data_IF_183061996374
#
_entry.id   IF_183061996374
#
_cell.length_a   1.000
_cell.length_b   1.000
_cell.length_c   1.000
_cell.angle_alpha   90.00
_cell.angle_beta   90.00
_cell.angle_gamma   90.00
#
_symmetry.space_group_name_H-M   'P 1'
#
loop_
_entity.id
_entity.type
_entity.pdbx_description
1 polymer ?
#
# COMPACT_ATOMS: atom_id res chain seq x y z
N UNK A 1 -9.91 -14.26 -17.86
CA UNK A 1 -8.59 -14.73 -16.99
C UNK A 1 -7.77 -13.65 -16.56
N UNK A 2 -7.62 -13.49 -15.73
CA UNK A 2 -7.11 -12.38 -14.58
C UNK A 2 -5.60 -12.36 -15.28
N UNK A 3 -5.06 -11.25 -15.94
CA UNK A 3 -3.40 -11.46 -16.26
C UNK A 3 -3.20 -11.87 -15.15
N UNK A 4 -2.03 -12.54 -14.82
CA UNK A 4 -1.20 -12.92 -14.02
C UNK A 4 -0.68 -11.82 -13.39
N UNK A 5 0.07 -11.38 -14.25
CA UNK A 5 0.97 -9.96 -13.76
C UNK A 5 0.44 -8.88 -13.43
N UNK A 6 -0.78 -8.26 -13.55
CA UNK A 6 -1.66 -7.17 -13.05
C UNK A 6 -1.24 -7.10 -11.71
N UNK A 7 -0.79 -5.91 -11.67
CA UNK A 7 -1.01 -5.18 -10.20
C UNK A 7 -2.04 -4.71 -9.69
N UNK A 8 -2.54 -4.81 -8.58
CA UNK A 8 -3.54 -4.18 -8.25
C UNK A 8 -3.67 -3.70 -6.59
N UNK A 9 -3.87 -2.73 -6.31
CA UNK A 9 -4.34 -2.20 -5.22
C UNK A 9 -5.33 -1.85 -4.50
N UNK A 10 -6.21 -2.89 -3.69
CA UNK A 10 -7.62 -2.99 -3.13
C UNK A 10 -7.52 -1.78 -2.32
N UNK A 11 -8.72 -0.70 -2.06
CA UNK A 11 -8.86 0.27 -1.10
C UNK A 11 -10.42 -0.38 -0.90
N UNK A 12 -10.22 -0.41 0.58
CA UNK A 12 -12.03 -0.40 0.95
C UNK A 12 -12.21 -1.73 -0.14
N UNK A 13 -13.49 -1.41 -0.61
CA UNK A 13 -14.41 -2.31 -1.61
C UNK A 13 -13.71 -2.20 -3.42
N UNK A 14 -12.77 -1.29 -3.59
CA UNK A 14 -12.39 -1.09 -4.97
C UNK A 14 -10.73 -0.93 -5.29
N UNK A 15 -10.64 -1.87 -6.46
CA UNK A 15 -9.77 -2.30 -7.09
C UNK A 15 -8.77 -1.11 -8.02
N UNK A 16 -7.89 -0.96 -7.85
CA UNK A 16 -7.41 0.27 -8.73
C UNK A 16 -5.86 -0.55 -9.23
N UNK A 17 -5.80 -0.76 -10.75
CA UNK A 17 -5.16 -1.59 -11.10
C UNK A 17 -4.98 -0.67 -12.70
N UNK A 18 -3.38 -0.70 -13.23
CA UNK A 18 -3.25 0.10 -14.67
C UNK A 18 -1.97 1.00 -14.48
N UNK A 19 -1.39 1.20 -13.58
CA UNK A 19 -0.22 1.72 -12.95
C UNK A 19 1.03 2.06 -14.26
N UNK A 20 1.46 3.21 -14.28
CA UNK A 20 2.74 3.35 -15.02
C UNK A 20 4.02 3.00 -14.40
N UNK A 21 4.00 3.07 -12.99
CA UNK A 21 5.11 2.34 -12.28
C UNK A 21 4.74 1.42 -11.19
N UNK A 22 5.46 0.67 -10.74
CA UNK A 22 5.22 -0.03 -9.44
C UNK A 22 6.65 -0.37 -8.81
N UNK A 23 6.50 0.13 -7.40
CA UNK A 23 8.21 -0.96 -6.86
C UNK A 23 6.76 -0.94 -5.58
N UNK A 24 7.73 -2.76 -5.20
CA UNK A 24 6.85 -3.40 -4.28
C UNK A 24 8.51 -3.66 -3.61
N UNK A 25 8.68 -3.59 -2.40
CA UNK A 25 9.81 -3.84 -1.54
C UNK A 25 10.20 -4.74 -0.55
N UNK A 26 10.95 -5.37 -0.14
CA UNK A 26 10.50 -6.39 1.07
C UNK A 26 12.40 -6.91 1.26
N UNK A 27 12.53 -7.26 2.40
CA UNK A 27 13.55 -7.39 2.89
C UNK A 27 13.90 -8.07 4.56
N UNK A 28 15.12 -8.75 4.71
CA UNK A 28 14.87 -9.47 5.81
C UNK A 28 15.29 -8.61 7.17
N UNK A 29 16.07 -7.47 6.83
CA UNK A 29 16.65 -6.15 7.73
C UNK A 29 15.17 -5.20 7.50
N UNK A 30 14.22 -5.57 6.50
CA UNK A 30 13.05 -4.73 7.02
C UNK A 30 11.60 -5.25 7.23
N UNK A 31 11.33 -4.74 8.74
CA UNK A 31 10.35 -5.57 9.27
C UNK A 31 8.60 -5.16 8.52
N UNK A 32 8.76 -4.39 7.86
CA UNK A 32 7.65 -3.86 7.05
C UNK A 32 7.77 -4.00 5.71
N UNK A 33 7.16 -4.67 4.36
CA UNK A 33 6.81 -4.47 3.48
C UNK A 33 6.72 -2.86 3.15
N UNK A 34 7.31 -2.42 2.20
CA UNK A 34 6.49 -1.13 1.59
C UNK A 34 6.16 -1.36 0.15
N UNK A 35 5.15 -0.08 -0.55
CA UNK A 35 4.74 -0.31 -1.71
C UNK A 35 4.84 1.23 -2.34
N UNK A 36 4.89 1.53 -3.87
CA UNK A 36 4.75 2.65 -4.14
C UNK A 36 4.46 2.34 -5.78
N UNK A 37 3.08 3.04 -6.05
CA UNK A 37 2.70 2.75 -7.19
C UNK A 37 2.06 4.16 -7.56
N UNK A 38 2.33 4.07 -9.13
CA UNK A 38 1.91 5.43 -9.89
C UNK A 38 1.71 5.62 -10.87
N UNK A 39 0.60 6.83 -11.41
CA UNK A 39 -0.72 6.83 -12.76
C UNK A 39 -0.31 8.21 -13.05
N UNK A 40 -0.71 8.60 -14.26
CA UNK A 40 -1.15 9.96 -14.77
C UNK A 40 -2.15 10.65 -13.52
N UNK A 41 -2.60 11.39 -13.85
CA UNK A 41 -3.82 11.73 -12.44
C UNK A 41 -4.89 11.20 -13.02
N UNK A 42 -5.26 10.92 -14.36
CA UNK A 42 -6.70 10.64 -15.09
C UNK A 42 -6.22 9.37 -15.42
N UNK A 43 -7.09 8.33 -15.20
CA UNK A 43 -7.52 6.87 -15.68
C UNK A 43 -8.14 7.04 -16.63
N UNK A 44 -8.23 6.20 -17.72
CA UNK A 44 -8.47 6.56 -19.12
C UNK A 44 -10.54 6.12 -18.58
N UNK A 45 -10.88 6.79 -19.18
CA UNK A 45 -12.25 7.18 -18.89
C UNK A 45 -13.26 6.99 -17.81
N UNK A 46 -12.52 7.51 -16.48
CA UNK A 46 -13.00 7.76 -15.13
C UNK A 46 -13.15 8.94 -14.55
N UNK A 47 -14.19 9.86 -14.05
CA UNK A 47 -14.19 10.58 -12.82
C UNK A 47 -14.07 9.49 -11.62
N UNK A 48 -12.81 9.82 -11.09
CA UNK A 48 -12.70 9.02 -9.64
C UNK A 48 -13.23 9.78 -8.57
N UNK A 49 -13.96 8.17 -8.27
CA UNK A 49 -15.55 8.91 -7.69
C UNK A 49 -15.26 8.23 -6.17
N UNK A 50 -14.19 7.43 -5.94
CA UNK A 50 -13.22 7.68 -4.61
C UNK A 50 -11.54 7.82 -4.31
N UNK A 51 -11.74 8.47 -3.70
CA UNK A 51 -10.05 9.00 -3.88
C UNK A 51 -9.55 8.08 -2.31
N UNK A 52 -8.20 8.34 -2.95
CA UNK A 52 -7.64 6.72 -1.64
C UNK A 52 -7.18 7.88 -0.69
N UNK A 53 -7.23 7.60 0.34
CA UNK A 53 -7.06 8.62 1.89
C UNK A 53 -6.05 8.01 2.65
N UNK A 54 -4.77 8.77 2.84
CA UNK A 54 -4.06 8.53 4.15
C UNK A 54 -4.43 7.92 5.45
N UNK A 55 -4.03 6.87 5.74
CA UNK A 55 -4.38 6.18 7.07
C UNK A 55 -5.34 4.72 6.25
N UNK A 56 -5.69 4.92 5.45
CA UNK A 56 -7.06 3.77 4.38
C UNK A 56 -6.49 2.37 4.73
N UNK A 57 -6.84 0.97 5.07
CA UNK A 57 -6.60 -0.17 4.92
C UNK A 57 -6.47 -0.26 3.01
N UNK A 58 -5.32 -1.18 3.21
CA UNK A 58 -5.01 -1.84 1.79
C UNK A 58 -4.29 -3.23 1.27
N UNK A 59 -4.49 -3.69 0.35
CA UNK A 59 -4.42 -5.20 -0.05
C UNK A 59 -3.32 -4.78 -1.39
N UNK A 60 -2.44 -5.07 -1.61
CA UNK A 60 -1.49 -5.32 -2.72
C UNK A 60 -1.13 -6.14 -3.25
N UNK A 61 -2.05 -6.91 -4.41
CA UNK A 61 -1.88 -8.03 -5.27
C UNK A 61 -1.56 -8.29 -6.64
N UNK A 62 -0.70 -9.14 -7.12
CA UNK A 62 -0.07 -9.66 -8.37
C UNK A 62 -1.03 -10.62 -9.27
N UNK A 63 -1.89 -9.84 -10.07
CA UNK A 63 -2.68 -11.09 -10.69
C UNK A 63 -3.67 -11.30 -9.93
N UNK A 64 -3.88 -12.74 -9.12
CA UNK A 64 -4.71 -12.91 -8.24
C UNK A 64 -3.88 -13.10 -6.31
N UNK A 65 -3.02 -13.40 -6.68
CA UNK A 65 -1.76 -13.61 -5.75
C UNK A 65 -2.05 -12.49 -4.63
N UNK A 66 -1.98 -12.55 -3.36
CA UNK A 66 -1.60 -11.71 -2.36
C UNK A 66 -0.03 -11.13 -1.73
N UNK A 67 -0.08 -10.04 -1.83
CA UNK A 67 1.53 -9.99 -1.44
C UNK A 67 1.79 -9.03 -0.13
N UNK A 68 1.11 -8.50 -0.09
CA UNK A 68 0.91 -7.71 1.18
C UNK A 68 -0.31 -6.87 1.59
N UNK A 69 -1.06 -6.96 2.76
CA UNK A 69 -2.34 -6.33 3.63
C UNK A 69 -1.32 -5.21 4.00
N UNK A 70 -1.90 -3.87 4.45
CA UNK A 70 -1.29 -2.42 4.84
C UNK A 70 -2.15 -1.23 4.92
N UNK A 71 -1.09 -0.11 5.00
CA UNK A 71 -2.07 1.09 5.12
C UNK A 71 -1.38 2.19 4.17
N UNK A 72 -2.26 2.56 3.45
CA UNK A 72 -1.94 3.55 2.67
C UNK A 72 -1.32 4.99 3.40
N UNK A 73 -0.21 5.41 3.45
CA UNK A 73 0.42 6.33 3.91
C UNK A 73 0.49 7.58 3.60
N UNK A 74 0.63 7.80 1.87
CA UNK A 74 0.76 9.16 1.58
C UNK A 74 0.37 8.88 -0.19
N UNK A 75 -0.68 9.55 -0.27
CA UNK A 75 -1.49 10.09 -1.72
C UNK A 75 -0.28 11.34 -2.54
N UNK A 76 0.89 11.77 -2.61
CA UNK A 76 1.08 13.04 -3.17
C UNK A 76 0.84 13.15 -4.45
N UNK A 77 0.18 14.67 -4.88
CA UNK A 77 -0.08 14.98 -6.59
C UNK A 77 0.91 15.49 -6.40
N UNK A 78 1.52 15.36 -8.16
CA UNK A 78 2.71 16.34 -8.51
C UNK A 78 2.40 16.72 -9.68
N UNK A 79 2.56 18.10 -10.70
CA UNK A 79 2.32 18.11 -11.54
C UNK A 79 3.53 19.36 -12.21
N UNK A 80 3.53 19.28 -13.15
CA UNK A 80 4.78 20.08 -14.35
C UNK A 80 3.89 20.61 -15.65
N UNK A 81 4.41 21.14 -16.53
CA UNK A 81 3.77 22.03 -17.36
C UNK A 81 3.26 20.33 -18.65
N UNK A 82 3.62 19.07 -18.50
CA UNK A 82 3.07 18.43 -19.49
C UNK A 82 2.38 17.05 -18.68
N UNK A 83 2.40 16.70 -17.57
CA UNK A 83 2.06 15.95 -16.83
C UNK A 83 1.65 16.04 -15.53
N UNK A 84 0.04 15.36 -14.82
CA UNK A 84 0.19 15.27 -13.79
C UNK A 84 0.12 13.59 -12.96
N UNK A 85 0.93 13.43 -12.02
CA UNK A 85 1.69 12.47 -11.25
C UNK A 85 0.60 12.14 -10.15
N UNK A 86 -0.03 10.98 -9.74
CA UNK A 86 -0.61 10.50 -8.94
C UNK A 86 -0.03 9.43 -8.13
N UNK A 87 1.12 9.79 -6.91
CA UNK A 87 1.57 8.28 -6.38
C UNK A 87 0.89 8.48 -5.05
N UNK A 88 0.55 6.80 -4.58
CA UNK A 88 0.41 6.18 -3.45
C UNK A 88 1.51 5.16 -3.16
N UNK A 89 1.10 5.73 -1.56
CA UNK A 89 2.43 4.40 -1.49
C UNK A 89 2.20 4.29 0.49
N UNK A 90 2.79 3.19 0.77
CA UNK A 90 2.09 2.68 2.10
C UNK A 90 2.93 1.53 2.20
N UNK A 91 3.01 1.29 3.30
CA UNK A 91 3.19 -0.43 4.22
C UNK A 91 2.81 -1.43 4.65
N UNK A 92 3.05 -2.74 4.88
CA UNK A 92 2.40 -3.60 5.67
C UNK A 92 1.87 -3.06 6.82
N UNK A 93 1.23 -3.80 7.48
CA UNK A 93 0.29 -3.55 8.79
C UNK A 93 1.48 -3.61 9.74
N UNK A 94 3.02 -4.49 9.93
CA UNK A 94 3.47 -4.61 10.21
C UNK A 94 4.47 -3.52 10.52
N UNK A 95 3.99 -2.43 9.76
CA UNK A 95 4.40 -0.74 10.26
C UNK A 95 3.97 -0.63 11.91
N UNK A 96 2.91 -0.70 11.68
CA UNK A 96 2.45 -0.57 13.48
C UNK A 96 3.17 -0.56 14.38
N UNK A 97 3.76 -1.60 13.98
CA UNK A 97 4.95 -2.52 15.14
C UNK A 97 6.25 -1.81 15.07
N UNK A 98 6.56 -0.86 14.19
CA UNK A 98 7.61 0.27 14.02
C UNK A 98 7.57 1.17 14.64
N UNK A 99 6.23 2.22 14.57
CA UNK A 99 6.09 3.04 14.73
C UNK A 99 5.02 3.23 15.86
N UNK A 100 4.58 2.06 16.15
CA UNK A 100 3.43 2.79 17.76
C UNK A 100 4.40 1.90 18.90
N UNK A 101 4.15 2.23 20.18
CA UNK A 101 4.90 1.60 21.16
C UNK A 101 4.17 0.56 21.32
N UNK A 102 4.49 -0.55 22.52
CA UNK A 102 4.32 -1.60 23.15
C UNK A 102 3.45 -1.53 24.12
N UNK A 103 2.30 -1.90 23.75
CA UNK A 103 0.80 -1.59 25.26
C UNK A 103 0.89 -3.33 25.60
N UNK A 104 1.33 -3.72 26.84
CA UNK A 104 1.27 -4.80 27.39
C UNK A 104 0.89 -4.25 29.23
N UNK A 105 -0.07 -5.27 29.31
CA UNK A 105 -0.11 -5.32 31.28
C UNK A 105 -0.25 -6.85 31.74
N UNK A 106 0.39 -7.08 32.55
CA UNK A 106 1.70 -6.58 33.03
C UNK A 106 3.06 -6.12 32.05
N UNK A 107 3.74 -5.14 32.45
CA UNK A 107 4.58 -4.88 31.60
C UNK A 107 6.28 -5.40 31.51
N UNK A 108 5.23 -7.03 31.75
CA UNK A 108 6.90 -7.84 32.33
C UNK A 108 6.52 -9.25 31.39
N UNK A 109 7.53 -9.84 30.96
CA UNK A 109 7.37 -11.47 30.26
C UNK A 109 8.35 -11.98 31.63
N UNK A 110 7.62 -12.94 32.20
CA UNK A 110 8.07 -14.50 32.75
C UNK A 110 8.22 -16.14 31.97
N UNK A 111 8.43 -16.80 32.06
CA UNK A 111 8.85 -17.45 31.82
C UNK A 111 7.93 -18.10 30.06
N UNK A 112 7.97 -17.03 29.35
CA UNK A 112 7.23 -17.16 27.84
C UNK A 112 8.44 -17.19 26.82
N UNK A 113 8.40 -18.02 26.60
CA UNK A 113 9.35 -19.29 24.93
C UNK A 113 8.20 -19.78 24.48
N UNK A 114 8.37 -20.19 23.32
CA UNK A 114 7.77 -21.38 22.22
C UNK A 114 7.83 -22.79 23.05
#
# INVERSE_FOLDING_TARGET
MIDPNVVTLTVDEHDYAGWKSVEISAGIERQARSFDVSITWQWPGTEISHPITPGAACEVRIGGELILTGWVFAVPISYDGKQITLKISGRSKTADLIDCSAINRPSQWKEVGV
#
